data_IF_623759868747
#
_entry.id   IF_623759868747
#
_cell.length_a   1.000
_cell.length_b   1.000
_cell.length_c   1.000
_cell.angle_alpha   90.00
_cell.angle_beta   90.00
_cell.angle_gamma   90.00
#
_symmetry.space_group_name_H-M   'P 1'
#
loop_
_entity.id
_entity.type
_entity.pdbx_description
1 polymer ?
#
# COMPACT_ATOMS: atom_id res chain seq x y z
N UNK A 1 -21.63 10.54 2.43
CA UNK A 1 -22.55 9.56 1.74
C UNK A 1 -24.15 9.26 1.91
N UNK A 2 -24.44 8.92 1.48
CA UNK A 2 -26.12 8.61 1.89
C UNK A 2 -26.68 7.79 0.72
N UNK A 3 -27.30 6.19 0.92
CA UNK A 3 -28.00 6.12 -0.11
C UNK A 3 -29.35 6.66 -0.30
N UNK A 4 -29.94 7.02 -0.03
CA UNK A 4 -31.15 8.11 0.39
C UNK A 4 -31.14 9.38 -0.55
N UNK A 5 -29.42 9.80 -0.95
CA UNK A 5 -29.33 11.09 -2.00
C UNK A 5 -28.79 9.92 -3.34
N UNK A 6 -28.56 8.91 -3.49
CA UNK A 6 -27.88 8.23 -4.47
C UNK A 6 -26.48 8.19 -4.57
N UNK A 7 -25.60 8.80 -3.82
CA UNK A 7 -24.58 9.22 -3.64
C UNK A 7 -23.54 8.07 -2.65
N UNK A 8 -24.05 7.31 -2.64
CA UNK A 8 -23.36 6.55 -1.86
C UNK A 8 -22.90 5.69 -2.95
N UNK A 9 -21.86 4.64 -3.37
CA UNK A 9 -21.27 3.94 -4.20
C UNK A 9 -22.06 2.28 -3.42
N UNK A 10 -22.19 1.36 -4.33
CA UNK A 10 -22.40 0.06 -4.06
C UNK A 10 -20.94 -0.70 -3.52
N UNK A 11 -20.80 -1.00 -2.39
CA UNK A 11 -19.32 -1.67 -2.29
C UNK A 11 -19.40 -3.58 -2.59
N UNK A 12 -20.44 -3.87 -3.10
CA UNK A 12 -20.05 -5.10 -3.73
C UNK A 12 -19.33 -4.82 -5.53
N UNK A 13 -19.95 -3.91 -6.35
CA UNK A 13 -19.73 -3.44 -7.40
C UNK A 13 -18.29 -3.25 -7.64
N UNK A 14 -17.93 -2.24 -6.60
CA UNK A 14 -16.61 -1.59 -6.15
C UNK A 14 -15.42 -3.00 -6.00
N UNK A 15 -15.71 -3.83 -5.25
CA UNK A 15 -15.13 -4.77 -5.27
C UNK A 15 -14.69 -5.46 -6.06
N UNK A 16 -15.84 -6.29 -7.04
CA UNK A 16 -15.71 -6.49 -7.90
C UNK A 16 -14.83 -5.79 -8.87
N UNK A 17 -15.31 -4.95 -9.52
CA UNK A 17 -14.45 -3.65 -10.09
C UNK A 17 -12.45 -3.64 -9.85
N UNK A 18 -12.40 -3.53 -8.59
CA UNK A 18 -11.16 -2.89 -7.82
C UNK A 18 -10.58 -3.94 -7.25
N UNK A 19 -10.86 -5.05 -6.72
CA UNK A 19 -10.46 -5.44 -5.63
C UNK A 19 -11.32 -5.45 -4.39
N UNK A 20 -11.30 -6.45 -3.05
CA UNK A 20 -11.10 -5.84 -1.71
C UNK A 20 -10.31 -4.90 -1.70
N UNK A 21 -8.96 -5.26 -1.48
CA UNK A 21 -7.80 -4.60 -1.14
C UNK A 21 -7.62 -3.07 -1.51
N UNK A 22 -8.11 -2.72 -3.22
CA UNK A 22 -8.37 -1.71 -3.64
C UNK A 22 -9.24 -0.54 -3.27
N UNK A 23 -10.20 -1.18 -2.83
CA UNK A 23 -11.34 -0.32 -2.34
C UNK A 23 -10.89 -0.29 -0.93
N UNK A 24 -10.17 -0.68 -0.05
CA UNK A 24 -10.22 -0.66 1.00
C UNK A 24 -9.24 0.99 1.01
N UNK A 25 -8.08 0.63 0.18
CA UNK A 25 -6.83 1.75 0.13
C UNK A 25 -7.47 3.16 -0.58
N UNK A 26 -8.34 2.89 -1.62
CA UNK A 26 -9.50 3.72 -1.76
C UNK A 26 -9.86 4.76 -0.68
N UNK A 27 -10.78 3.95 -0.12
CA UNK A 27 -11.48 4.03 1.27
C UNK A 27 -10.47 5.12 1.78
N UNK A 28 -9.82 4.67 2.70
CA UNK A 28 -7.91 5.23 3.46
C UNK A 28 -7.84 6.51 2.72
N UNK A 29 -7.38 6.82 1.25
CA UNK A 29 -7.18 7.77 0.41
C UNK A 29 -8.02 8.75 0.87
N UNK A 30 -9.27 8.23 -0.01
CA UNK A 30 -10.46 9.43 0.90
C UNK A 30 -10.72 10.02 1.86
N UNK A 31 -10.16 9.67 2.93
CA UNK A 31 -10.63 9.89 4.28
C UNK A 31 -9.80 11.48 4.55
N UNK A 32 -9.83 11.94 4.66
CA UNK A 32 -9.11 13.05 5.09
C UNK A 32 -9.56 13.45 6.96
N UNK A 33 -8.65 13.90 7.89
CA UNK A 33 -8.96 13.84 8.69
C UNK A 33 -9.97 14.93 9.52
N UNK A 34 -10.68 14.74 10.22
CA UNK A 34 -11.90 15.26 10.92
C UNK A 34 -12.60 15.64 9.85
N UNK A 35 -13.08 15.41 8.56
CA UNK A 35 -13.67 15.43 7.77
C UNK A 35 -14.95 14.48 6.90
N UNK A 36 -16.13 14.40 6.26
CA UNK A 36 -16.64 13.91 5.33
C UNK A 36 -15.65 13.27 4.52
N UNK A 37 -15.81 11.89 4.32
CA UNK A 37 -15.54 11.35 3.03
C UNK A 37 -16.34 11.31 1.80
N UNK A 38 -15.70 12.22 0.99
CA UNK A 38 -15.64 12.16 -0.79
C UNK A 38 -15.01 11.27 -1.21
N UNK A 39 -16.10 10.33 -1.82
CA UNK A 39 -15.81 9.32 -2.46
C UNK A 39 -15.43 9.47 -3.59
N UNK A 40 -14.27 9.01 -4.32
CA UNK A 40 -13.75 8.77 -5.71
C UNK A 40 -13.08 7.94 -5.99
N UNK A 41 -14.17 7.45 -7.65
CA UNK A 41 -13.59 5.77 -8.04
C UNK A 41 -11.84 6.10 -8.66
N UNK A 42 -11.48 6.88 -8.60
CA UNK A 42 -10.08 6.97 -8.85
C UNK A 42 -9.50 6.71 -7.99
N UNK A 43 -9.86 6.65 -6.56
CA UNK A 43 -8.61 6.57 -5.80
C UNK A 43 -9.09 4.88 -5.57
N UNK A 44 -10.06 4.37 -5.42
CA UNK A 44 -10.31 2.70 -5.71
C UNK A 44 -9.39 2.33 -6.74
N UNK A 45 -9.12 2.99 -8.02
CA UNK A 45 -7.60 2.35 -9.21
C UNK A 45 -6.60 2.87 -8.64
N UNK A 46 -6.17 3.62 -8.18
CA UNK A 46 -4.97 4.29 -7.46
C UNK A 46 -4.81 3.07 -6.62
N UNK A 47 -5.85 2.74 -5.43
CA UNK A 47 -5.33 1.90 -4.34
C UNK A 47 -5.16 0.27 -5.04
N UNK A 48 -5.68 0.01 -6.18
CA UNK A 48 -5.36 -1.31 -7.11
C UNK A 48 -4.01 -1.43 -7.28
N UNK A 49 -3.63 -0.33 -7.87
CA UNK A 49 -2.58 -0.33 -8.60
C UNK A 49 -1.46 -0.15 -7.46
N UNK A 50 -1.51 0.37 -6.45
CA UNK A 50 -0.67 0.67 -5.32
C UNK A 50 -0.49 -1.22 -5.08
N UNK A 51 -1.62 -1.87 -4.87
CA UNK A 51 -1.53 -2.95 -3.91
C UNK A 51 -0.87 -4.26 -5.50
N UNK A 52 -0.64 -4.02 -6.44
CA UNK A 52 -0.79 -4.79 -7.56
C UNK A 52 0.73 -4.72 -7.63
N UNK A 53 1.22 -3.31 -7.77
CA UNK A 53 3.02 -2.96 -7.06
C UNK A 53 3.72 -3.46 -5.90
N UNK A 54 2.87 -3.96 -4.99
CA UNK A 54 3.53 -4.50 -3.50
C UNK A 54 3.63 -6.19 -3.69
N UNK A 55 2.21 -6.40 -4.68
CA UNK A 55 2.16 -7.65 -4.88
C UNK A 55 3.53 -8.46 -5.93
N UNK A 56 3.75 -7.66 -6.88
CA UNK A 56 4.47 -7.98 -8.02
C UNK A 56 5.55 -7.94 -7.44
N UNK A 57 6.24 -6.54 -6.81
CA UNK A 57 7.32 -6.75 -5.72
C UNK A 57 7.61 -7.60 -5.03
N UNK A 58 6.55 -8.66 -3.99
CA UNK A 58 6.84 -9.48 -3.44
C UNK A 58 7.25 -11.08 -4.37
N UNK A 59 6.55 -11.39 -5.36
CA UNK A 59 6.42 -12.32 -6.45
C UNK A 59 7.57 -11.79 -6.51
N UNK A 60 8.81 -10.66 -6.95
CA UNK A 60 9.70 -11.12 -7.47
C UNK A 60 10.93 -11.41 -6.87
N UNK A 61 10.70 -10.73 -5.39
CA UNK A 61 11.87 -11.10 -4.11
C UNK A 61 11.90 -13.01 -4.07
N UNK A 62 10.56 -13.23 -4.01
CA UNK A 62 10.32 -14.75 -3.93
C UNK A 62 11.23 -15.76 -4.85
N UNK A 63 10.80 -15.05 -6.44
CA UNK A 63 11.52 -15.51 -7.06
C UNK A 63 13.15 -15.46 -7.01
N UNK A 64 13.89 -14.61 -6.29
CA UNK A 64 15.39 -14.60 -5.87
C UNK A 64 15.44 -15.17 -4.67
N UNK A 65 14.89 -15.56 -4.09
CA UNK A 65 15.33 -16.30 -2.62
C UNK A 65 14.85 -18.10 -3.06
N UNK A 66 14.85 -18.29 -4.24
CA UNK A 66 14.86 -19.71 -4.86
C UNK A 66 16.14 -19.67 -5.74
N UNK A 67 16.75 -18.78 -5.64
CA UNK A 67 18.17 -19.02 -6.43
C UNK A 67 18.94 -19.52 -5.53
N UNK A 68 20.06 -20.78 -5.79
CA UNK A 68 20.86 -20.83 -5.43
C UNK A 68 22.30 -20.29 -5.51
N UNK A 69 22.90 -19.59 -4.65
CA UNK A 69 24.12 -19.14 -4.84
C UNK A 69 24.02 -17.74 -4.02
N UNK A 70 25.93 -18.24 -3.07
CA UNK A 70 26.06 -16.72 -2.60
C UNK A 70 26.76 -15.56 -3.56
N UNK A 71 25.84 -14.51 -3.66
CA UNK A 71 26.58 -13.46 -4.29
C UNK A 71 27.38 -12.53 -3.83
N UNK A 72 28.29 -12.21 -4.10
CA UNK A 72 29.39 -11.20 -3.46
C UNK A 72 28.58 -9.73 -3.65
N UNK A 73 28.39 -9.07 -2.62
CA UNK A 73 27.56 -7.90 -2.34
C UNK A 73 29.00 -6.84 -2.80
N UNK A 74 29.09 -6.13 -3.82
CA UNK A 74 30.04 -5.45 -3.91
C UNK A 74 29.75 -3.92 -3.19
N UNK A 75 31.31 -3.86 -2.98
CA UNK A 75 31.33 -2.58 -1.57
C UNK A 75 30.87 -1.94 -1.74
N UNK A 76 30.31 -1.06 -2.80
CA UNK A 76 29.57 0.07 -2.84
C UNK A 76 28.20 -0.47 -2.83
N UNK A 77 28.03 -1.14 -3.17
CA UNK A 77 26.43 -1.79 -2.92
C UNK A 77 25.95 -2.05 -1.38
N UNK A 78 27.05 -2.43 -0.57
CA UNK A 78 26.94 -2.40 0.80
C UNK A 78 26.30 -0.65 1.67
N UNK A 79 27.44 0.32 0.97
CA UNK A 79 26.09 1.71 1.70
C UNK A 79 25.00 2.59 1.11
N UNK A 80 24.86 1.38 -0.37
CA UNK A 80 23.18 1.65 -1.00
C UNK A 80 22.09 1.12 0.11
N UNK A 81 22.39 -0.44 0.76
CA UNK A 81 21.68 -1.09 1.41
C UNK A 81 21.60 -0.57 2.49
N UNK A 82 22.71 0.27 3.57
CA UNK A 82 22.62 0.60 4.98
C UNK A 82 22.06 1.91 4.71
N UNK A 83 22.08 2.66 3.92
CA UNK A 83 21.10 3.82 3.33
C UNK A 83 19.54 3.35 3.42
N UNK A 84 19.50 2.35 2.68
CA UNK A 84 18.22 1.94 2.04
C UNK A 84 17.35 1.50 3.72
N UNK A 85 18.38 0.73 4.26
CA UNK A 85 18.08 -0.37 5.88
C UNK A 85 17.17 1.07 7.07
N UNK A 86 18.51 2.23 6.74
CA UNK A 86 18.16 3.16 7.55
C UNK A 86 16.57 3.99 7.07
N UNK A 87 16.69 4.89 5.96
CA UNK A 87 15.34 4.77 5.57
C UNK A 87 13.85 3.77 5.88
N UNK A 88 14.04 2.98 5.77
CA UNK A 88 12.93 1.95 6.33
C UNK A 88 12.77 2.17 7.90
N UNK A 89 14.17 1.83 8.28
CA UNK A 89 13.60 1.96 9.77
C UNK A 89 13.11 3.46 10.04
N UNK A 90 13.25 4.14 9.35
CA UNK A 90 12.77 5.58 9.93
C UNK A 90 11.45 5.56 9.83
N UNK A 91 11.14 5.35 8.60
CA UNK A 91 9.36 5.14 8.12
C UNK A 91 8.92 4.24 8.52
N UNK A 92 9.32 3.24 9.30
CA UNK A 92 8.55 2.12 10.51
C UNK A 92 8.39 2.67 11.49
N UNK A 93 8.85 3.88 11.78
CA UNK A 93 9.09 4.10 13.51
C UNK A 93 8.01 5.53 13.25
N UNK A 94 8.04 6.10 12.60
CA UNK A 94 7.51 7.28 11.81
C UNK A 94 5.67 6.65 11.62
N UNK A 95 5.85 5.72 10.94
CA UNK A 95 4.34 5.18 11.05
C UNK A 95 3.64 4.50 12.29
N UNK A 96 4.91 3.77 13.08
CA UNK A 96 4.02 3.37 14.20
C UNK A 96 3.89 4.35 15.27
N UNK A 97 4.87 6.01 15.59
CA UNK A 97 4.39 7.23 16.02
C UNK A 97 2.62 7.90 15.50
N UNK A 98 2.50 7.78 14.15
CA UNK A 98 1.26 7.70 14.00
C UNK A 98 0.27 7.21 13.81
N UNK A 99 0.07 6.17 14.24
CA UNK A 99 -0.33 5.07 14.29
C UNK A 99 -0.77 3.96 15.47
N UNK A 100 -0.34 4.82 17.08
CA UNK A 100 -0.23 3.74 18.41
C UNK A 100 -1.04 3.01 18.39
N UNK A 101 -2.66 2.99 17.76
CA UNK A 101 -3.38 2.19 18.04
C UNK A 101 -3.45 0.65 17.09
N UNK A 102 -2.82 0.72 16.04
CA UNK A 102 -2.64 -0.17 15.60
C UNK A 102 -1.38 -1.42 15.63
N UNK A 103 -1.89 -2.10 16.60
CA UNK A 103 -0.82 -3.29 16.77
C UNK A 103 -1.64 -4.65 16.75
#
# INVERSE_FOLDING_TARGET
>A
MSKSLGNSPDPLELIEKYGADGVRMGMMLSAPAGNDILFDDALCEQGRNFCNKIWNAFRLIKGWTNAKGTIEIPTDAHLAVQWFDQRLDAAAVEVADLSPNIV
#
